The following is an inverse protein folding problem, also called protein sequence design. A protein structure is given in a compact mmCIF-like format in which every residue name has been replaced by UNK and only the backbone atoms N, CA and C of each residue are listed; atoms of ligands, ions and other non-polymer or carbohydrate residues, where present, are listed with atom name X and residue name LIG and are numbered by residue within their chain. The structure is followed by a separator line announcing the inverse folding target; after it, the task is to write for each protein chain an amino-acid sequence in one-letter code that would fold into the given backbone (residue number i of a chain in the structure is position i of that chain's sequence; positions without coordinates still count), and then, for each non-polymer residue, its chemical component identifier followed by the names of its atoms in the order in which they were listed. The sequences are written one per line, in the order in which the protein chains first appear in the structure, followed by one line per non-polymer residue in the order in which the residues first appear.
data_IF_029701925111
#
_entry.id   IF_029701925111
#
_cell.length_a   1.000
_cell.length_b   1.000
_cell.length_c   1.000
_cell.angle_alpha   90.00
_cell.angle_beta   90.00
_cell.angle_gamma   90.00
#
_symmetry.space_group_name_H-M   'P 1'
#
loop_
_entity.id
_entity.type
_entity.pdbx_description
1 polymer ?
#
# COMPACT_ATOMS: atom_id res chain seq x y z
N UNK A 1 4.00 -45.09 -5.90
CA UNK A 1 3.22 -44.43 -5.89
C UNK A 1 3.48 -42.82 -5.30
N UNK A 2 4.12 -42.44 -5.96
CA UNK A 2 4.04 -40.51 -5.66
C UNK A 2 2.90 -39.87 -5.26
N UNK A 3 2.49 -39.66 -4.45
CA UNK A 3 0.99 -38.38 -4.23
C UNK A 3 1.48 -37.28 -4.62
N UNK A 4 0.84 -37.06 -6.48
CA UNK A 4 1.06 -35.68 -7.31
C UNK A 4 0.69 -34.85 -7.03
N UNK A 5 0.84 -33.96 -6.26
CA UNK A 5 0.32 -32.95 -5.35
C UNK A 5 -0.77 -32.42 -6.76
N UNK A 6 -2.08 -32.03 -7.43
CA UNK A 6 -2.58 -31.53 -8.47
C UNK A 6 -2.17 -30.28 -8.77
N UNK A 7 -1.86 -30.11 -9.95
CA UNK A 7 -1.21 -28.75 -10.42
C UNK A 7 -1.95 -27.33 -9.69
N UNK A 8 -3.55 -27.36 -9.85
CA UNK A 8 -3.83 -26.05 -8.77
C UNK A 8 -3.78 -25.99 -7.62
N UNK A 9 -3.55 -27.04 -7.01
CA UNK A 9 -2.71 -26.74 -5.68
C UNK A 9 -1.61 -26.27 -5.40
N UNK A 10 -0.67 -26.38 -6.43
CA UNK A 10 1.04 -26.16 -6.68
C UNK A 10 0.70 -24.42 -7.11
N UNK A 11 -0.28 -23.91 -7.85
CA UNK A 11 -0.77 -22.69 -8.46
C UNK A 11 -1.39 -21.95 -7.00
N UNK A 12 -2.01 -22.68 -6.52
CA UNK A 12 -2.45 -22.07 -5.14
C UNK A 12 -1.55 -21.59 -4.20
N UNK A 13 -0.57 -22.92 -3.74
CA UNK A 13 0.92 -22.57 -2.92
C UNK A 13 1.84 -21.07 -3.42
N UNK A 14 2.01 -21.32 -4.52
CA UNK A 14 2.92 -20.63 -5.54
C UNK A 14 1.87 -18.53 -5.49
N UNK A 15 0.74 -18.87 -5.47
CA UNK A 15 -0.21 -17.50 -5.64
C UNK A 15 0.30 -16.89 -3.60
N UNK A 16 -0.17 -18.20 -3.35
CA UNK A 16 0.34 -17.44 -1.26
C UNK A 16 1.73 -16.82 -1.54
N UNK A 17 2.51 -17.71 -1.79
CA UNK A 17 4.09 -17.48 -1.67
C UNK A 17 4.28 -15.86 -2.22
N UNK A 18 4.09 -15.81 -3.58
CA UNK A 18 3.80 -14.81 -4.40
C UNK A 18 3.20 -13.26 -3.41
N UNK A 19 2.15 -13.54 -2.92
CA UNK A 19 1.67 -12.56 -1.43
C UNK A 19 2.32 -12.61 -0.31
N UNK A 20 2.55 -13.65 0.13
CA UNK A 20 4.03 -13.32 1.30
C UNK A 20 5.56 -12.59 0.36
N UNK A 21 5.32 -12.71 -0.40
CA UNK A 21 6.91 -11.83 -1.21
C UNK A 21 6.44 -10.69 -1.40
N UNK A 22 5.04 -9.93 -1.62
CA UNK A 22 4.87 -9.14 -2.03
C UNK A 22 4.25 -8.40 -0.61
N UNK A 23 3.64 -8.78 0.41
CA UNK A 23 3.96 -8.33 1.94
C UNK A 23 5.38 -7.94 2.03
N UNK A 24 6.56 -8.60 1.78
CA UNK A 24 7.40 -8.18 1.86
C UNK A 24 8.58 -7.00 1.03
N UNK A 25 7.70 -6.97 0.14
CA UNK A 25 8.35 -5.85 -1.33
C UNK A 25 7.82 -4.63 -0.57
N UNK A 26 8.10 -3.80 -0.77
CA UNK A 26 7.30 -2.68 -1.00
C UNK A 26 6.77 -2.43 -2.14
N UNK A 27 5.68 -2.23 -2.46
CA UNK A 27 5.03 -1.65 -3.48
C UNK A 27 4.54 -0.62 -3.38
N UNK A 28 4.43 -0.26 -4.32
CA UNK A 28 4.10 1.40 -4.19
C UNK A 28 2.65 2.30 -3.59
N UNK A 29 1.80 0.93 -2.91
CA UNK A 29 0.93 1.48 -2.55
C UNK A 29 0.66 0.71 -1.02
N UNK A 30 1.14 -0.34 -0.68
CA UNK A 30 0.84 -1.21 0.14
C UNK A 30 1.53 -0.33 1.65
N UNK A 31 3.09 -0.46 1.23
CA UNK A 31 3.95 -0.27 2.44
C UNK A 31 3.44 1.65 2.57
N UNK A 32 3.54 2.65 2.03
CA UNK A 32 3.11 3.63 2.42
C UNK A 32 1.84 4.14 3.37
N UNK A 33 1.25 3.37 3.13
CA UNK A 33 0.10 3.40 3.60
C UNK A 33 0.12 2.80 4.79
N UNK A 34 0.30 0.96 5.00
CA UNK A 34 0.53 0.07 6.11
C UNK A 34 0.99 0.91 7.18
N UNK A 35 2.23 1.37 6.73
CA UNK A 35 3.34 1.67 7.91
C UNK A 35 3.06 3.57 8.12
N UNK A 36 2.54 4.19 7.47
CA UNK A 36 1.76 5.65 7.78
C UNK A 36 0.87 5.30 9.02
N UNK A 37 0.05 4.24 8.91
CA UNK A 37 -1.15 3.95 9.84
C UNK A 37 -0.22 3.38 10.85
N UNK A 38 0.23 2.41 10.96
CA UNK A 38 1.28 1.81 11.82
C UNK A 38 2.02 2.31 12.71
N UNK A 39 3.13 3.30 12.25
CA UNK A 39 3.50 4.22 13.27
C UNK A 39 2.84 5.41 13.98
N UNK A 40 1.93 5.76 13.15
CA UNK A 40 0.79 6.98 13.09
C UNK A 40 0.20 6.53 14.45
N UNK A 41 -0.13 4.65 15.10
CA UNK A 41 -0.91 4.02 15.91
C UNK A 41 0.08 4.20 17.08
N UNK A 42 1.55 4.48 16.98
CA UNK A 42 2.40 4.41 18.08
C UNK A 42 2.15 3.33 19.22
N UNK A 43 1.52 2.17 18.40
CA UNK A 43 1.52 0.58 19.40
C UNK A 43 1.53 -0.42 18.53
N UNK A 44 2.08 -1.40 18.58
CA UNK A 44 2.03 -2.78 18.24
C UNK A 44 0.56 -3.35 17.64
N UNK A 45 -0.32 -2.84 18.33
CA UNK A 45 -1.58 -3.46 18.36
C UNK A 45 -2.82 -2.92 17.33
N UNK A 46 -1.97 -1.79 17.16
CA UNK A 46 -2.80 -0.16 15.93
C UNK A 46 -1.70 -0.83 14.51
N UNK A 47 -0.74 -1.11 14.56
CA UNK A 47 -0.02 -1.61 13.43
C UNK A 47 -0.58 -3.13 13.07
N UNK A 48 -0.29 -4.09 13.75
CA UNK A 48 -1.12 -4.98 13.43
C UNK A 48 -2.45 -5.21 13.06
N UNK A 49 -3.02 -4.28 13.50
CA UNK A 49 -4.64 -3.78 13.04
C UNK A 49 -4.78 -3.27 11.75
N UNK A 50 -4.03 -2.13 11.60
CA UNK A 50 -3.64 -1.18 10.20
C UNK A 50 -3.19 -2.71 9.03
N UNK A 51 -2.54 -3.36 9.39
CA UNK A 51 -1.80 -4.79 8.30
C UNK A 51 -3.45 -5.23 8.08
N UNK A 52 -4.25 -5.81 8.86
CA UNK A 52 -5.21 -6.75 9.08
C UNK A 52 -6.44 -5.82 8.03
N UNK A 53 -6.81 -5.18 8.28
CA UNK A 53 -7.78 -3.82 7.74
C UNK A 53 -7.62 -3.55 6.35
N UNK A 54 -6.13 -3.13 5.95
CA UNK A 54 -5.46 -3.17 4.58
C UNK A 54 -5.60 -4.40 3.81
N UNK A 55 -4.75 -5.33 4.55
CA UNK A 55 -4.92 -7.17 3.36
C UNK A 55 -6.09 -7.59 3.48
N UNK A 56 -7.16 -7.39 4.57
CA UNK A 56 -8.59 -8.13 4.35
C UNK A 56 -8.66 -7.81 3.34
N UNK A 57 -9.22 -6.27 3.20
CA UNK A 57 -10.08 -5.02 1.93
C UNK A 57 -9.18 -5.61 0.85
N UNK A 58 -7.66 -5.68 0.51
CA UNK A 58 -7.31 -6.28 -0.17
C UNK A 58 -7.45 -7.35 -1.19
N UNK A 59 -7.24 -8.27 -0.33
CA UNK A 59 -7.72 -9.67 -0.29
C UNK A 59 -9.20 -9.97 -0.80
N UNK A 60 -9.85 -9.41 -0.67
CA UNK A 60 -11.57 -9.50 -0.83
C UNK A 60 -11.41 -9.14 -2.28
N UNK A 61 -10.49 -7.56 -2.75
CA UNK A 61 -11.14 -7.02 -4.11
C UNK A 61 -10.08 -7.93 -4.90
N UNK A 62 -8.96 -8.55 -4.47
CA UNK A 62 -8.17 -9.59 -5.48
C UNK A 62 -9.07 -10.67 -5.57
N UNK A 63 -9.36 -11.64 -4.56
CA UNK A 63 -10.29 -12.84 -4.92
C UNK A 63 -11.81 -12.19 -6.17
N UNK A 64 -12.20 -10.81 -5.89
CA UNK A 64 -13.06 -10.41 -6.55
C UNK A 64 -13.14 -10.41 -7.80
N UNK A 65 -11.05 -9.85 -8.72
CA UNK A 65 -10.89 -9.22 -9.56
C UNK A 65 -10.34 -10.80 -10.02
N UNK A 66 -9.75 -11.87 -9.93
CA UNK A 66 -9.42 -13.38 -9.98
C UNK A 66 -10.75 -13.90 -10.66
N UNK A 67 -11.65 -14.24 -9.48
CA UNK A 67 -13.43 -14.57 -10.38
C UNK A 67 -13.86 -13.70 -11.45
N UNK A 68 -13.76 -12.56 -11.72
CA UNK A 68 -13.94 -11.82 -13.17
C UNK A 68 -12.89 -12.47 -14.49
N UNK A 69 -11.90 -12.32 -13.42
CA UNK A 69 -10.91 -12.63 -14.97
C UNK A 69 -11.32 -14.21 -15.03
N UNK A 70 -11.63 -15.01 -14.46
CA UNK A 70 -11.85 -16.57 -14.72
C UNK A 70 -13.13 -16.52 -15.33
N UNK A 71 -13.77 -15.49 -15.23
CA UNK A 71 -15.42 -15.11 -16.50
C UNK A 71 -14.99 -14.71 -17.42
N UNK A 72 -14.09 -13.39 -17.22
CA UNK A 72 -13.87 -12.75 -18.66
C UNK A 72 -12.41 -13.36 -19.35
N UNK A 73 -11.68 -14.06 -19.11
CA UNK A 73 -10.57 -14.56 -19.66
C UNK A 73 -11.42 -15.90 -20.80
N UNK A 74 -11.92 -16.51 -20.09
CA UNK A 74 -13.15 -17.44 -21.44
C UNK A 74 -13.87 -16.84 -22.34
N UNK A 75 -13.17 -15.22 -22.61
CA UNK A 75 -14.36 -14.86 -23.55
C UNK A 75 -13.19 -13.69 -24.20
N UNK A 76 -12.06 -13.30 -23.65
CA UNK A 76 -11.29 -11.94 -23.91
C UNK A 76 -10.22 -11.06 -22.79
N UNK A 77 -8.73 -11.25 -23.15
CA UNK A 77 -8.04 -10.15 -22.69
C UNK A 77 -6.65 -10.95 -22.89
N UNK A 78 -5.86 -9.98 -23.49
CA UNK A 78 -4.71 -10.01 -23.18
C UNK A 78 -4.72 -8.29 -22.72
N UNK A 79 -3.69 -7.91 -21.32
CA UNK A 79 -3.60 -6.44 -20.82
C UNK A 79 -2.60 -6.14 -21.23
N UNK A 80 -3.03 -4.66 -21.82
CA UNK A 80 -2.69 -3.79 -22.85
C UNK A 80 -1.76 -2.90 -21.29
N UNK A 81 -0.33 -3.02 -22.02
CA UNK A 81 0.82 -2.60 -21.15
C UNK A 81 0.66 -0.81 -20.81
N UNK A 82 0.15 -0.45 -22.25
CA UNK A 82 0.57 1.39 -22.34
C UNK A 82 -0.67 1.60 -21.07
N UNK A 83 -1.44 0.80 -20.64
CA UNK A 83 -2.42 1.40 -19.76
C UNK A 83 -1.55 1.73 -18.43
N UNK A 84 -0.10 1.11 -18.03
CA UNK A 84 0.12 0.59 -16.67
C UNK A 84 0.94 2.36 -16.56
N UNK A 85 1.23 2.92 -17.96
CA UNK A 85 1.99 4.44 -17.57
C UNK A 85 0.57 5.58 -17.29
N UNK A 86 -0.32 5.45 -17.74
CA UNK A 86 -1.73 5.98 -17.52
C UNK A 86 -1.62 5.71 -15.77
N UNK A 87 -2.03 4.69 -15.31
CA UNK A 87 -2.26 4.35 -13.90
C UNK A 87 -0.96 4.83 -13.04
N UNK A 88 0.17 4.40 -13.36
CA UNK A 88 1.42 5.05 -12.49
C UNK A 88 1.30 6.66 -12.23
N UNK A 89 1.22 7.18 -13.68
CA UNK A 89 0.66 8.92 -13.74
C UNK A 89 -0.25 9.54 -12.71
N UNK A 90 -1.81 8.85 -12.91
CA UNK A 90 -3.14 9.24 -11.85
C UNK A 90 -2.92 8.89 -10.29
N UNK A 91 -2.45 7.89 -10.38
CA UNK A 91 -1.81 7.37 -8.64
C UNK A 91 -1.07 8.39 -8.52
N UNK A 92 0.15 8.36 -8.91
CA UNK A 92 1.30 9.74 -8.54
C UNK A 92 0.67 10.79 -8.26
N UNK A 93 -0.26 11.31 -9.19
CA UNK A 93 -0.79 12.66 -8.59
C UNK A 93 -1.85 12.57 -7.35
N UNK A 94 -2.56 10.94 -7.42
CA UNK A 94 -3.49 11.22 -6.28
C UNK A 94 -2.07 11.61 -5.06
N UNK A 95 -1.66 10.71 -4.96
CA UNK A 95 -0.28 10.28 -3.71
C UNK A 95 -0.20 11.86 -3.67
N UNK A 96 0.29 12.52 -4.47
CA UNK A 96 1.52 13.53 -4.34
C UNK A 96 0.71 14.84 -3.87
N UNK A 97 -0.53 14.92 -4.02
CA UNK A 97 -1.43 15.89 -4.08
C UNK A 97 -2.02 15.43 -2.33
N UNK A 98 -2.13 14.28 -1.87
CA UNK A 98 -2.47 13.49 -0.33
C UNK A 98 -1.60 14.13 -0.04
N UNK A 99 -0.20 13.79 0.19
CA UNK A 99 0.99 14.10 0.74
C UNK A 99 1.24 15.81 0.84
N UNK A 100 1.09 16.28 0.08
CA UNK A 100 0.99 17.77 0.08
C UNK A 100 -0.14 18.64 0.72
N UNK A 101 -1.03 17.91 0.72
CA UNK A 101 -2.45 18.58 1.40
C UNK A 101 -2.21 17.82 3.36
N UNK A 102 -1.75 16.83 3.56
CA UNK A 102 -1.16 16.83 4.70
C UNK A 102 0.23 17.44 5.69
N UNK A 103 1.09 17.76 4.66
CA UNK A 103 2.37 18.37 4.61
C UNK A 103 2.07 20.33 5.00
N UNK A 104 0.97 20.59 4.32
CA UNK A 104 0.34 22.09 3.90
C UNK A 104 -0.63 22.20 5.23
N UNK A 105 -0.91 21.23 6.39
CA UNK A 105 -2.41 21.17 6.82
C UNK A 105 -3.63 22.12 6.77
N UNK A 106 -3.58 22.22 5.17
CA UNK A 106 -4.67 22.51 4.31
C UNK A 106 -5.94 21.83 4.33
N UNK A 107 -6.70 20.88 4.69
CA UNK A 107 -7.87 20.41 4.09
C UNK A 107 -8.60 21.16 2.90
N UNK A 108 -8.63 21.02 1.57
CA UNK A 108 -9.31 21.86 0.86
C UNK A 108 -11.03 21.74 1.59
N UNK A 109 -11.74 23.12 2.17
CA UNK A 109 -13.03 23.05 2.77
C UNK A 109 -14.03 22.15 1.72
N UNK A 110 -14.23 22.13 0.41
CA UNK A 110 -14.54 21.95 -0.63
C UNK A 110 -14.66 20.55 -0.22
N UNK A 111 -14.12 19.68 -0.05
CA UNK A 111 -13.80 17.72 -0.20
C UNK A 111 -14.75 17.13 0.66
N UNK A 112 -15.45 16.91 -0.30
CA UNK A 112 -16.89 15.75 0.37
C UNK A 112 -16.63 15.58 1.67
N UNK A 113 -15.38 14.35 1.62
CA UNK A 113 -15.18 13.39 3.03
C UNK A 113 -15.32 14.97 3.83
N UNK A 114 -13.94 16.25 3.45
CA UNK A 114 -14.06 17.17 5.21
C UNK A 114 -15.54 17.45 5.27
N UNK A 115 -16.18 17.72 4.14
CA UNK A 115 -17.64 17.85 4.75
C UNK A 115 -18.38 17.11 5.60
N UNK A 116 -18.22 16.00 4.89
CA UNK A 116 -18.83 14.70 5.98
C UNK A 116 -18.10 14.67 7.12
N UNK A 117 -16.86 14.57 7.33
CA UNK A 117 -15.82 14.53 8.77
C UNK A 117 -16.34 15.74 9.66
N UNK A 118 -16.66 16.79 9.38
CA UNK A 118 -16.92 17.92 9.88
C UNK A 118 -17.91 17.99 10.28
N UNK A 119 -19.57 17.55 9.79
CA UNK A 119 -20.69 17.65 10.77
C UNK A 119 -21.34 16.22 11.29
N UNK A 120 -20.32 15.07 11.03
CA UNK A 120 -20.72 14.07 12.00
C UNK A 120 -19.89 13.92 13.34
N UNK A 121 -18.55 14.18 13.04
CA UNK A 121 -17.67 14.37 14.00
C UNK A 121 -18.09 15.62 14.62
N UNK A 122 -17.67 15.72 16.16
CA UNK A 122 -17.59 16.86 16.45
C UNK A 122 -15.93 16.97 16.65
N UNK A 123 -15.47 17.88 15.00
CA UNK A 123 -14.44 18.08 15.12
C UNK A 123 -13.79 19.85 15.44
N UNK A 124 -13.31 19.62 16.35
CA UNK A 124 -12.50 21.03 17.14
C UNK A 124 -11.09 20.94 16.32
N UNK A 125 -11.17 21.94 15.86
CA UNK A 125 -9.78 21.60 15.31
C UNK A 125 -8.92 22.95 16.69
N UNK A 126 -8.24 22.20 17.47
CA UNK A 126 -7.67 23.12 18.53
C UNK A 126 -6.32 23.92 17.60
N UNK A 127 -5.97 25.41 18.12
CA UNK A 127 -4.76 25.72 17.53
C UNK A 127 -3.90 25.40 17.75
N UNK A 128 -3.41 24.03 18.63
CA UNK A 128 -1.85 23.51 18.95
C UNK A 128 -1.51 22.80 18.43
N UNK A 129 -2.02 22.23 16.92
CA UNK A 129 -1.60 21.12 16.11
C UNK A 129 -1.43 20.06 17.11
N UNK A 130 -2.38 19.34 17.78
CA UNK A 130 -2.04 17.78 18.11
C UNK A 130 -3.42 17.16 16.96
N UNK A 131 -2.46 16.44 15.85
CA UNK A 131 -3.36 15.68 15.15
C UNK A 131 -4.50 14.91 14.91
N UNK A 132 -5.69 14.81 14.82
CA UNK A 132 -6.40 13.77 15.18
C UNK A 132 -5.54 12.50 14.41
N UNK A 133 -5.73 11.37 15.42
CA UNK A 133 -5.30 10.33 14.57
C UNK A 133 -6.66 9.46 13.55
N UNK A 134 -6.23 9.48 12.56
CA UNK A 134 -6.85 8.98 11.52
C UNK A 134 -7.63 7.69 11.79
N UNK A 135 -8.44 7.19 12.00
CA UNK A 135 -9.06 5.74 12.13
C UNK A 135 -8.75 4.69 11.46
N UNK A 136 -7.94 3.43 11.99
CA UNK A 136 -7.24 2.33 11.45
C UNK A 136 -7.64 2.07 10.50
N UNK A 137 -9.50 1.81 10.33
CA UNK A 137 -10.22 1.09 9.29
C UNK A 137 -10.29 1.72 8.45
N UNK A 138 -10.29 2.89 8.04
CA UNK A 138 -10.23 3.36 7.10
C UNK A 138 -8.72 2.80 5.35
N UNK A 139 -7.70 2.25 6.57
CA UNK A 139 -7.13 1.34 5.83
C UNK A 139 -7.99 0.22 4.87
N UNK A 140 -9.43 0.10 5.03
CA UNK A 140 -10.24 -0.95 4.65
C UNK A 140 -10.19 -0.13 3.10
N UNK A 141 -10.37 1.01 2.76
CA UNK A 141 -10.99 1.44 1.72
C UNK A 141 -9.32 1.88 1.15
N UNK A 142 -8.35 1.82 1.37
CA UNK A 142 -7.69 1.87 1.03
C UNK A 142 -6.60 0.78 0.55
N UNK A 143 -6.88 -0.37 1.41
CA UNK A 143 -6.60 -1.88 1.00
C UNK A 143 -7.52 -2.30 -0.35
N UNK A 144 -8.72 -1.83 -0.31
CA UNK A 144 -9.73 -2.43 -1.32
C UNK A 144 -9.15 -1.94 -2.87
N UNK A 145 -9.10 -0.37 -2.71
CA UNK A 145 -8.70 0.66 -3.67
C UNK A 145 -7.40 -0.02 -4.36
N UNK A 146 -6.48 0.19 -3.52
CA UNK A 146 -5.37 -0.53 -3.61
C UNK A 146 -4.77 -1.92 -4.75
N UNK A 147 -5.82 -2.72 -4.42
CA UNK A 147 -5.82 -3.85 -5.17
C UNK A 147 -6.38 -3.61 -6.47
N UNK A 148 -6.55 -2.52 -7.09
CA UNK A 148 -6.64 -1.97 -8.55
C UNK A 148 -5.98 -1.39 -8.73
N UNK A 149 -5.10 -1.14 -8.21
CA UNK A 149 -3.74 -1.13 -8.75
C UNK A 149 -2.63 -1.91 -9.24
N UNK A 150 -2.15 -1.58 -10.63
CA UNK A 150 -1.84 -2.43 -11.24
C UNK A 150 -0.16 -2.92 -10.66
N UNK A 151 -0.81 -3.72 -9.34
CA UNK A 151 0.66 -4.20 -8.50
C UNK A 151 1.32 -4.75 -9.39
N UNK A 152 2.93 -4.32 -9.70
CA UNK A 152 4.59 -5.22 -10.31
C UNK A 152 3.89 -6.06 -11.44
N UNK A 153 3.71 -5.63 -12.64
CA UNK A 153 2.94 -6.73 -13.23
C UNK A 153 2.98 -8.27 -13.57
N UNK A 154 4.13 -8.60 -13.27
CA UNK A 154 4.56 -10.13 -12.46
C UNK A 154 3.77 -10.84 -11.67
N UNK A 155 3.10 -9.94 -10.75
CA UNK A 155 2.66 -10.82 -9.69
C UNK A 155 1.14 -11.09 -10.32
N UNK A 156 0.25 -9.62 -10.79
CA UNK A 156 -0.48 -9.70 -11.14
C UNK A 156 -1.17 -10.36 -12.21
N UNK A 157 0.11 -10.46 -13.14
CA UNK A 157 0.17 -11.38 -14.68
C UNK A 157 0.02 -12.64 -14.06
N UNK A 158 1.08 -13.55 -13.34
CA UNK A 158 1.00 -14.87 -12.73
C UNK A 158 -0.48 -15.35 -12.46
N UNK A 159 -0.81 -14.54 -11.18
CA UNK A 159 -2.12 -14.81 -11.02
C UNK A 159 -3.26 -14.77 -11.60
N UNK A 160 -3.70 -13.81 -12.67
CA UNK A 160 -4.58 -13.63 -13.42
C UNK A 160 -4.78 -14.51 -15.01
N UNK A 161 -3.02 -15.13 -15.72
CA UNK A 161 -3.00 -15.39 -16.79
C UNK A 161 -2.62 -17.13 -16.63
N UNK A 162 -1.94 -17.39 -15.32
CA UNK A 162 -1.46 -18.44 -15.24
C UNK A 162 -2.61 -19.23 -14.25
N UNK A 163 -2.71 -18.51 -12.81
CA UNK A 163 -2.77 -19.46 -11.64
C UNK A 163 -4.66 -19.69 -11.93
N UNK A 164 -5.23 -18.28 -12.22
CA UNK A 164 -6.81 -18.44 -12.59
C UNK A 164 -7.50 -18.98 -13.62
N UNK A 165 -6.76 -19.53 -14.66
CA UNK A 165 -7.27 -20.38 -15.72
C UNK A 165 -6.92 -21.55 -16.00
N UNK A 166 -5.94 -21.60 -14.70
CA UNK A 166 -5.80 -23.28 -14.34
C UNK A 166 -6.71 -23.80 -13.34
N UNK A 167 -7.78 -23.26 -12.67
CA UNK A 167 -8.38 -23.24 -11.64
C UNK A 167 -9.70 -24.58 -12.43
N UNK A 168 -9.44 -25.94 -11.92
CA UNK A 168 -10.83 -26.54 -11.97
C UNK A 168 -11.94 -26.56 -12.51
N UNK A 169 -12.77 -25.59 -11.65
CA UNK A 169 -14.54 -25.12 -11.72
C UNK A 169 -13.84 -23.76 -11.40
N UNK A 170 -15.09 -22.87 -11.85
CA UNK A 170 -15.47 -21.47 -12.00
C UNK A 170 -15.92 -21.28 -10.88
N UNK A 171 -16.25 -22.05 -9.63
CA UNK A 171 -16.14 -21.00 -8.11
C UNK A 171 -14.85 -21.05 -7.68
N UNK A 172 -13.98 -21.71 -8.00
CA UNK A 172 -12.52 -21.38 -7.55
C UNK A 172 -11.45 -20.34 -8.31
N UNK A 173 -12.57 -19.70 -9.30
CA UNK A 173 -11.54 -18.65 -9.61
C UNK A 173 -10.95 -17.93 -8.74
N UNK A 174 -12.03 -17.51 -7.68
CA UNK A 174 -11.12 -16.31 -6.84
C UNK A 174 -10.37 -16.86 -6.31
N UNK A 175 -9.53 -18.04 -5.94
CA UNK A 175 -8.89 -18.99 -4.84
C UNK A 175 -7.60 -18.58 -5.03
N UNK A 176 -6.62 -18.15 -6.57
CA UNK A 176 -5.46 -17.66 -6.44
C UNK A 176 -5.56 -15.94 -5.82
N UNK A 177 -6.60 -15.38 -6.13
CA UNK A 177 -6.60 -13.99 -6.11
C UNK A 177 -6.65 -14.29 -4.18
N UNK A 178 -7.12 -14.97 -3.73
CA UNK A 178 -7.40 -14.98 -2.13
C UNK A 178 -6.20 -15.23 -1.43
N UNK A 179 -6.06 -16.26 -2.13
CA UNK A 179 -4.23 -17.15 -1.82
C UNK A 179 -3.51 -16.16 -1.34
N UNK A 180 -3.04 -14.95 -2.97
CA UNK A 180 -2.22 -13.98 -2.91
C UNK A 180 -2.77 -12.93 -1.77
N UNK A 181 -3.49 -12.23 -1.71
CA UNK A 181 -4.15 -11.28 -0.43
C UNK A 181 -4.10 -12.08 1.06
N UNK A 182 -4.44 -13.23 1.34
CA UNK A 182 -3.89 -13.90 2.42
C UNK A 182 -2.54 -13.77 2.90
N UNK A 183 -1.53 -14.10 2.11
CA UNK A 183 -0.13 -14.49 1.76
C UNK A 183 0.56 -12.77 2.36
N UNK A 184 -0.12 -11.53 2.02
CA UNK A 184 0.30 -10.41 2.36
C UNK A 184 -0.20 -10.29 3.42
N UNK A 185 -1.61 -10.18 3.75
CA UNK A 185 -2.05 -10.61 5.47
C UNK A 185 -0.64 -11.24 6.17
N UNK A 186 -0.83 -12.45 6.06
CA UNK A 186 0.39 -12.82 6.94
C UNK A 186 1.58 -12.35 7.33
N UNK A 187 2.02 -11.32 6.10
CA UNK A 187 3.21 -10.59 6.33
C UNK A 187 3.27 -9.48 6.73
N UNK A 188 2.10 -8.86 6.79
CA UNK A 188 1.24 -7.35 7.02
C UNK A 188 1.16 -7.59 8.45
N UNK A 189 0.50 -8.34 8.85
CA UNK A 189 0.59 -9.40 10.36
C UNK A 189 1.83 -8.92 11.26
N UNK A 190 2.84 -9.49 10.57
CA UNK A 190 4.13 -9.79 11.48
C UNK A 190 5.04 -8.54 10.91
N UNK A 191 4.95 -8.08 10.53
CA UNK A 191 5.54 -6.63 9.91
C UNK A 191 5.05 -4.98 10.61
N UNK A 192 3.69 -5.42 10.15
CA UNK A 192 2.78 -4.26 11.24
C UNK A 192 2.97 -4.30 12.90
N UNK A 193 2.97 -5.62 13.07
CA UNK A 193 3.29 -5.80 15.05
C UNK A 193 4.40 -5.09 15.14
N UNK A 194 5.64 -5.73 14.16
CA UNK A 194 7.10 -4.91 14.52
C UNK A 194 7.36 -4.16 14.59
N UNK A 195 6.64 -3.13 13.24
CA UNK A 195 6.82 -1.38 13.27
C UNK A 195 6.14 -0.87 14.55
N UNK A 196 4.97 -1.27 14.75
CA UNK A 196 3.86 -0.58 16.18
C UNK A 196 4.40 -1.03 17.40
N UNK A 197 5.62 -2.62 17.66
CA UNK A 197 6.38 -2.91 18.46
C UNK A 197 7.40 -1.96 18.74
N UNK A 198 8.81 -1.74 17.65
CA UNK A 198 9.49 -1.32 17.51
C UNK A 198 9.63 0.82 18.04
N UNK A 199 8.58 1.18 17.44
CA UNK A 199 7.86 2.40 17.82
C UNK A 199 7.65 2.90 19.26
N UNK A 200 6.63 1.58 20.28
CA UNK A 200 6.68 1.69 21.59
C UNK A 200 8.14 1.81 22.52
N UNK A 201 9.11 0.99 21.76
CA UNK A 201 10.56 1.49 22.29
C UNK A 201 10.95 2.92 22.20
N UNK A 202 10.46 3.74 21.37
CA UNK A 202 10.78 5.02 21.47
C UNK A 202 9.78 5.91 22.32
N UNK A 203 8.72 4.84 23.31
CA UNK A 203 8.88 5.57 24.47
C UNK A 203 9.35 6.74 25.07
N UNK A 204 10.47 6.88 25.11
CA UNK A 204 11.16 8.10 25.36
C UNK A 204 11.44 9.31 24.57
N UNK A 205 10.50 9.47 24.00
CA UNK A 205 10.36 10.60 22.65
C UNK A 205 8.41 11.04 23.37
N UNK A 206 7.85 10.54 23.78
CA UNK A 206 6.44 11.08 24.07
C UNK A 206 5.39 10.51 22.83
N UNK A 207 3.96 9.88 23.22
CA UNK A 207 3.57 9.65 21.83
C UNK A 207 3.10 10.86 21.11
N UNK A 208 2.98 11.83 21.16
CA UNK A 208 2.76 13.15 20.63
C UNK A 208 3.79 13.04 19.23
N UNK A 209 5.37 13.08 19.76
CA UNK A 209 6.26 13.09 18.76
C UNK A 209 6.52 11.47 17.49
N UNK A 210 5.90 10.36 18.30
CA UNK A 210 5.80 9.44 17.35
C UNK A 210 4.72 9.77 16.63
N UNK A 211 3.52 10.22 16.75
CA UNK A 211 2.53 10.17 15.99
C UNK A 211 2.98 11.28 14.75
N UNK A 212 3.58 12.73 15.41
CA UNK A 212 4.11 13.21 13.96
C UNK A 212 5.48 12.88 13.30
N UNK A 213 5.91 11.99 14.05
CA UNK A 213 6.94 11.04 12.91
C UNK A 213 6.39 10.70 12.12
N UNK A 214 5.48 9.64 12.53
CA UNK A 214 4.43 9.04 11.40
C UNK A 214 3.80 9.84 10.73
N UNK A 215 3.08 10.83 10.69
CA UNK A 215 2.28 11.73 9.67
C UNK A 215 3.10 12.18 8.93
N UNK A 216 4.21 12.98 9.16
CA UNK A 216 5.41 13.41 8.30
C UNK A 216 6.30 12.40 7.73
N UNK A 217 6.51 11.55 8.11
CA UNK A 217 7.25 10.17 7.07
C UNK A 217 6.20 9.83 6.35
N UNK A 218 4.81 9.52 6.56
CA UNK A 218 4.32 9.01 5.88
C UNK A 218 3.46 9.78 4.60
N UNK A 219 3.70 11.46 5.30
CA UNK A 219 2.76 12.20 4.38
C UNK A 219 4.34 12.94 3.02
N UNK A 220 5.30 12.99 3.49
CA UNK A 220 6.55 12.90 3.09
C UNK A 220 6.89 11.81 1.40
N UNK A 221 6.47 10.50 2.25
CA UNK A 221 6.56 9.38 1.18
C UNK A 221 5.74 9.34 0.59
N UNK A 222 4.15 9.65 0.73
CA UNK A 222 3.25 10.17 -0.29
C UNK A 222 3.57 10.93 -1.48
N UNK A 223 3.88 11.96 -1.06
CA UNK A 223 4.14 13.32 -1.62
C UNK A 223 5.56 12.78 -2.61
N UNK A 224 6.68 12.57 -2.10
CA UNK A 224 7.88 11.99 -3.18
C UNK A 224 7.69 10.61 -4.05
N UNK A 225 7.09 9.78 -3.14
CA UNK A 225 6.46 8.41 -4.18
C UNK A 225 5.93 9.00 -5.19
N UNK A 226 4.89 10.02 -4.66
CA UNK A 226 3.44 10.09 -5.91
C UNK A 226 4.81 11.15 -7.33
N UNK A 227 5.45 11.94 -6.90
CA UNK A 227 6.76 12.32 -7.87
C UNK A 227 7.12 11.25 -8.59
N UNK A 228 7.81 10.34 -7.83
CA UNK A 228 8.31 9.22 -8.72
C UNK A 228 8.03 8.85 -8.84
N UNK A 229 6.36 8.10 -9.27
CA UNK A 229 5.48 7.27 -9.99
C UNK A 229 4.90 8.14 -11.38
N UNK A 230 4.51 9.57 -11.22
CA UNK A 230 4.90 10.50 -12.27
C UNK A 230 5.86 10.42 -13.46
N UNK A 231 7.10 10.64 -12.95
CA UNK A 231 8.08 10.59 -13.37
C UNK A 231 8.49 8.88 -14.29
N UNK A 232 7.88 7.74 -13.75
CA UNK A 232 8.02 6.55 -13.85
C UNK A 232 7.24 6.69 -14.41
N UNK A 233 6.06 6.84 -14.49
CA UNK A 233 4.63 6.63 -15.85
C UNK A 233 5.04 6.99 -17.32
N UNK A 234 5.50 8.40 -17.25
CA UNK A 234 6.11 9.11 -18.43
C UNK A 234 7.27 8.37 -18.67
N UNK A 235 8.45 7.86 -18.28
CA UNK A 235 9.28 7.14 -18.76
C UNK A 235 8.57 5.97 -19.44
N UNK A 236 7.86 5.54 -19.00
CA UNK A 236 6.91 3.65 -19.11
C UNK A 236 6.44 4.38 -20.73
N UNK A 237 5.60 5.27 -20.68
CA UNK A 237 5.17 5.96 -21.76
C UNK A 237 6.14 6.00 -22.86
N UNK A 238 7.33 6.67 -22.65
CA UNK A 238 8.36 7.15 -23.59
C UNK A 238 8.95 5.45 -24.25
N UNK A 239 8.72 4.60 -23.49
CA UNK A 239 9.90 3.09 -23.84
C UNK A 239 10.82 2.65 -23.73
N UNK A 240 11.23 3.30 -22.33
CA UNK A 240 12.33 3.43 -22.14
C UNK A 240 12.67 2.34 -21.07
N UNK A 241 11.39 1.44 -20.43
CA UNK A 241 11.53 0.39 -19.81
C UNK A 241 11.86 -0.47 -21.32
N UNK A 242 12.06 -0.65 -22.47
CA UNK A 242 12.37 -1.89 -23.25
C UNK A 242 14.05 -1.94 -23.78
N UNK A 243 14.91 -0.34 -23.13
CA UNK A 243 16.24 -0.60 -23.37
C UNK A 243 16.99 -0.91 -22.12
N UNK A 244 16.36 -1.04 -20.90
CA UNK A 244 16.63 -1.32 -19.86
C UNK A 244 16.57 -3.14 -19.45
N UNK A 245 17.80 -4.20 -19.10
CA UNK A 245 17.50 -5.25 -19.03
C UNK A 245 17.19 -5.64 -17.83
N UNK A 246 16.50 -4.78 -17.16
CA UNK A 246 16.10 -5.32 -15.47
C UNK A 246 14.78 -4.26 -15.74
N UNK A 247 13.71 -5.04 -14.75
CA UNK A 247 12.66 -5.10 -14.32
C UNK A 247 12.33 -3.73 -13.81
N UNK A 248 11.60 -2.89 -14.99
CA UNK A 248 11.18 -1.58 -14.40
C UNK A 248 10.26 -0.73 -13.28
N UNK A 249 9.33 -1.56 -13.23
CA UNK A 249 8.55 -1.68 -11.54
C UNK A 249 9.80 -2.31 -10.38
N UNK A 250 10.31 -3.41 -10.44
CA UNK A 250 11.41 -3.41 -9.66
C UNK A 250 12.62 -2.34 -8.76
N UNK A 251 13.32 -1.80 -10.26
CA UNK A 251 13.94 -0.80 -10.18
C UNK A 251 13.17 0.58 -9.82
N UNK A 252 11.63 0.66 -9.72
CA UNK A 252 10.72 1.97 -9.17
C UNK A 252 11.16 1.80 -7.64
N UNK A 253 10.59 0.45 -7.47
CA UNK A 253 10.37 -0.29 -6.06
C UNK A 253 11.90 0.29 -5.15
N UNK A 254 12.87 -0.20 -5.68
CA UNK A 254 14.49 0.01 -5.30
C UNK A 254 14.42 1.57 -4.73
N UNK A 255 14.42 2.21 -6.21
CA UNK A 255 14.27 3.83 -5.87
C UNK A 255 13.75 4.63 -4.99
N UNK A 256 12.46 4.14 -4.84
CA UNK A 256 11.66 4.34 -3.62
C UNK A 256 11.88 4.10 -2.50
N UNK A 257 12.71 2.88 -2.07
CA UNK A 257 12.87 2.47 -0.71
C UNK A 257 13.84 3.02 -0.47
N UNK A 258 15.13 3.29 -1.40
CA UNK A 258 16.21 3.74 -0.90
C UNK A 258 16.28 5.69 -1.40
N UNK A 259 16.03 5.73 -2.24
CA UNK A 259 16.03 7.31 -2.63
C UNK A 259 14.84 8.03 -1.68
N UNK A 260 13.69 7.43 -1.54
CA UNK A 260 12.76 7.84 -0.88
C UNK A 260 12.50 7.57 0.83
N UNK A 261 12.01 6.57 1.09
CA UNK A 261 11.84 6.00 2.27
C UNK A 261 13.08 6.19 3.16
N UNK A 262 14.23 6.00 3.22
CA UNK A 262 15.64 5.28 3.62
C UNK A 262 16.08 7.19 4.23
N UNK A 263 15.81 8.72 3.18
CA UNK A 263 16.35 9.63 3.59
C UNK A 263 15.17 10.30 3.78
N UNK A 264 14.26 10.18 4.12
CA UNK A 264 12.53 10.58 4.65
C UNK A 264 12.74 10.66 6.09
N UNK A 265 13.36 8.93 6.15
CA UNK A 265 13.07 8.52 7.60
C UNK A 265 14.21 9.65 8.29
N UNK A 266 15.13 9.52 7.91
CA UNK A 266 16.53 10.02 8.37
C UNK A 266 15.91 11.90 8.61
N UNK A 267 15.58 12.43 7.68
CA UNK A 267 14.93 13.80 7.50
C UNK A 267 13.96 14.08 9.04
N UNK A 268 12.61 13.32 8.25
CA UNK A 268 11.75 13.44 9.64
C UNK A 268 12.61 13.13 10.96
N UNK A 269 13.14 11.92 11.37
CA UNK A 269 14.00 11.83 12.33
C UNK A 269 14.59 13.24 13.22
N UNK A 270 15.76 13.74 12.49
CA UNK A 270 15.95 15.23 12.54
C UNK A 270 15.56 16.35 12.75
N UNK A 271 14.39 16.57 12.34
CA UNK A 271 13.05 17.37 12.82
C UNK A 271 12.51 16.84 13.67
N UNK A 272 11.95 15.99 14.28
CA UNK A 272 11.49 15.53 15.04
C UNK A 272 12.12 15.77 16.69
N UNK A 273 13.42 15.19 16.37
CA UNK A 273 14.58 15.36 17.31
C UNK A 273 14.71 17.08 17.79
N UNK A 274 14.75 17.92 17.15
CA UNK A 274 14.61 19.22 17.46
C UNK A 274 13.54 19.80 17.77
N UNK A 275 12.16 19.30 17.35
CA UNK A 275 11.40 20.03 17.73
C UNK A 275 10.91 20.39 19.37
N UNK A 276 10.58 21.31 20.21
CA UNK A 276 10.74 21.06 21.26
C UNK A 276 9.69 20.17 21.25
N UNK A 277 9.80 19.84 22.86
CA UNK A 277 9.13 19.17 23.86
C UNK A 277 7.76 19.99 23.98
N UNK A 278 6.54 19.73 23.35
CA UNK A 278 5.07 20.42 24.29
C UNK A 278 4.76 20.11 25.86
N UNK A 279 5.66 20.91 26.49
CA UNK A 279 5.72 20.83 27.70
C UNK A 279 3.88 20.57 28.32
N UNK A 280 3.79 19.63 29.11
CA UNK A 280 2.35 19.69 29.39
C UNK A 280 1.74 20.65 29.89
#
# INVERSE_FOLDING_TARGET
MSLLIPEWIVLLLGSLSLGMLHGIIPDEHTWPITFSYSVGSATGRGGMLSGVFFASSFTLQRAIMAQLVYFALASYLAFDESLNAAVYVAVGIAMSIAGYLILSGKLPSWHPLARFLRTRGGTHYDEKGVSRQVPIHWCVIHGFIAGFGVDTGLFTTFIYLVAVPAMPVAYLGFAPGAAFGFGTLIVLLAIGSLFGGVFQIAKRWGPERVQLFGTRAGARSLFYGGIIFIIAGVLFRAGIQDTIPLDFGNLIVLAFMIGVIVPIMIITWREVRVSPATNT
#
